data_IF_256505002843
#
_entry.id   IF_256505002843
#
_cell.length_a   1.000
_cell.length_b   1.000
_cell.length_c   1.000
_cell.angle_alpha   90.00
_cell.angle_beta   90.00
_cell.angle_gamma   90.00
#
_symmetry.space_group_name_H-M   'P 1'
#
loop_
_entity.id
_entity.type
_entity.pdbx_description
1 polymer ?
#
# COMPACT_ATOMS: atom_id res chain seq x y z
N UNK A 1 -2.71 30.85 0.47
CA UNK A 1 -2.54 29.95 -0.30
C UNK A 1 -2.11 28.55 -0.89
N UNK A 2 -0.25 28.59 -0.05
CA UNK A 2 0.40 27.69 0.19
C UNK A 2 0.08 26.64 0.88
N UNK A 3 -0.89 27.32 1.85
CA UNK A 3 -1.12 26.24 3.19
C UNK A 3 -2.17 25.25 2.73
N UNK A 4 -3.47 25.79 1.72
CA UNK A 4 -3.95 24.90 0.95
C UNK A 4 -3.80 23.68 0.62
N UNK A 5 -2.74 23.91 -0.69
CA UNK A 5 -1.68 22.02 -1.25
C UNK A 5 -0.94 21.68 -0.08
N UNK A 6 -0.17 22.13 0.68
CA UNK A 6 0.41 21.27 1.96
C UNK A 6 -0.59 20.17 2.96
N UNK A 7 -1.87 20.74 3.01
CA UNK A 7 -2.71 20.20 3.29
C UNK A 7 -3.41 19.08 2.64
N UNK A 8 -3.48 19.27 0.96
CA UNK A 8 -4.25 18.63 0.39
C UNK A 8 -3.43 17.37 0.03
N UNK A 9 -2.14 17.38 0.34
CA UNK A 9 -0.90 16.51 0.29
C UNK A 9 -0.82 15.01 1.66
N UNK A 10 -1.56 16.00 2.44
CA UNK A 10 -1.38 15.26 3.94
C UNK A 10 -2.55 14.33 3.98
N UNK A 11 -3.81 15.38 3.49
CA UNK A 11 -5.23 14.68 3.47
C UNK A 11 -5.17 13.22 2.21
N UNK A 12 -3.98 12.90 0.86
CA UNK A 12 -3.76 12.14 0.24
C UNK A 12 -2.63 11.12 1.45
N UNK A 13 -1.43 11.66 1.68
CA UNK A 13 -0.96 10.77 2.82
C UNK A 13 -1.65 9.92 3.80
N UNK A 14 -2.65 10.37 3.88
CA UNK A 14 -3.34 9.71 5.07
C UNK A 14 -4.47 8.74 4.35
N UNK A 15 -4.97 8.97 3.45
CA UNK A 15 -5.82 8.28 2.56
C UNK A 15 -4.84 7.32 1.72
N UNK A 16 -3.41 6.96 1.55
CA UNK A 16 -3.11 5.98 0.94
C UNK A 16 -2.38 5.33 2.68
N UNK A 17 -2.22 5.68 3.81
CA UNK A 17 -1.57 5.10 5.16
C UNK A 17 -3.21 4.23 5.59
N UNK A 18 -4.32 4.50 5.18
CA UNK A 18 -5.45 4.01 5.09
C UNK A 18 -5.47 3.00 4.30
N UNK A 19 -5.71 3.19 3.14
CA UNK A 19 -5.51 2.00 2.08
C UNK A 19 -4.56 0.64 2.18
N UNK A 20 -3.82 1.05 2.62
CA UNK A 20 -2.03 0.31 3.02
C UNK A 20 -2.62 -0.19 4.57
N UNK A 21 -3.18 0.06 4.92
CA UNK A 21 -3.51 -0.81 6.43
C UNK A 21 -5.60 -1.62 5.97
N UNK A 22 -6.10 -0.81 5.29
CA UNK A 22 -7.14 -2.14 4.42
C UNK A 22 -6.97 -2.97 4.36
N UNK A 23 -5.61 -2.78 3.30
CA UNK A 23 -5.02 -3.89 2.17
C UNK A 23 -4.42 -4.92 3.76
N UNK A 24 -3.74 -4.69 4.54
CA UNK A 24 -3.15 -5.60 5.38
C UNK A 24 -3.89 -5.90 6.40
N UNK A 25 -5.24 -5.57 6.27
CA UNK A 25 -6.17 -6.55 7.11
C UNK A 25 -6.56 -7.96 6.21
N UNK A 26 -6.83 -7.38 4.43
CA UNK A 26 -7.36 -8.68 4.33
C UNK A 26 -6.06 -9.22 3.49
N UNK A 27 -4.65 -9.06 3.89
CA UNK A 27 -3.59 -10.06 3.55
C UNK A 27 -3.47 -11.05 4.81
N UNK A 28 -3.79 -10.37 6.16
CA UNK A 28 -3.69 -11.37 7.18
C UNK A 28 -5.25 -12.32 7.27
N UNK A 29 -6.03 -12.05 6.69
CA UNK A 29 -7.30 -12.38 6.65
C UNK A 29 -6.93 -13.50 5.32
N UNK A 30 -6.38 -13.35 4.25
CA UNK A 30 -5.94 -14.50 3.69
C UNK A 30 -4.91 -15.75 3.90
N UNK A 31 -3.56 -15.03 4.81
CA UNK A 31 -2.84 -16.01 5.77
C UNK A 31 -3.58 -17.16 6.38
N UNK A 32 -4.48 -16.21 7.65
CA UNK A 32 -5.03 -17.18 8.33
C UNK A 32 -6.23 -18.27 7.34
N UNK A 33 -6.54 -18.13 6.54
CA UNK A 33 -7.31 -18.94 5.68
C UNK A 33 -6.54 -20.38 5.04
N UNK A 34 -5.40 -20.07 4.33
CA UNK A 34 -4.18 -20.99 3.99
C UNK A 34 -3.72 -21.44 5.23
N UNK A 35 -3.45 -21.10 6.51
CA UNK A 35 -3.14 -21.31 7.62
C UNK A 35 -4.05 -22.37 7.91
N UNK A 36 -5.40 -22.18 8.47
CA UNK A 36 -6.38 -23.08 8.32
C UNK A 36 -6.67 -24.50 7.54
N UNK A 37 -6.44 -24.06 5.88
CA UNK A 37 -6.21 -24.75 4.77
C UNK A 37 -4.61 -26.04 5.50
N UNK A 38 -3.84 -25.64 5.52
CA UNK A 38 -2.71 -26.26 5.80
C UNK A 38 -2.76 -27.16 6.94
N UNK A 39 -3.36 -26.61 8.14
CA UNK A 39 -3.95 -27.75 9.32
C UNK A 39 -4.23 -28.42 8.68
N UNK A 40 -5.85 -28.36 8.50
CA UNK A 40 -6.92 -29.49 8.03
C UNK A 40 -6.11 -30.82 6.87
N UNK A 41 -5.30 -30.19 5.71
CA UNK A 41 -4.30 -30.99 5.56
C UNK A 41 -3.08 -31.73 6.32
N UNK A 42 -2.85 -31.29 7.21
CA UNK A 42 -2.17 -32.46 8.16
C UNK A 42 -2.84 -33.05 8.85
N UNK A 43 -4.20 -32.68 9.67
CA UNK A 43 -4.99 -32.87 10.17
C UNK A 43 -5.46 -35.05 9.27
N UNK A 44 -5.80 -34.44 7.72
CA UNK A 44 -6.08 -35.78 6.83
C UNK A 44 -4.99 -36.68 6.71
N UNK A 45 -3.42 -36.30 6.85
CA UNK A 45 -2.56 -37.43 7.13
C UNK A 45 -2.78 -38.60 8.35
N UNK A 46 -2.81 -37.68 9.63
CA UNK A 46 -2.78 -38.21 10.82
C UNK A 46 -4.20 -39.10 10.74
N UNK A 47 -5.58 -38.92 10.22
CA UNK A 47 -6.25 -39.58 10.38
C UNK A 47 -6.50 -40.88 8.75
N UNK A 48 -5.44 -40.67 7.98
CA UNK A 48 -5.09 -41.51 6.82
C UNK A 48 -4.96 -42.42 7.45
N UNK A 49 -3.48 -42.12 8.56
CA UNK A 49 -2.27 -43.05 8.80
C UNK A 49 -3.36 -44.31 10.22
N UNK A 50 -4.53 -43.25 10.71
CA UNK A 50 -5.25 -44.08 11.99
C UNK A 50 -6.07 -44.66 11.28
N UNK A 51 -6.49 -44.89 10.13
CA UNK A 51 -7.54 -45.23 9.17
C UNK A 51 -6.51 -46.34 8.66
N UNK A 52 -5.68 -46.44 8.52
CA UNK A 52 -4.87 -47.51 7.93
C UNK A 52 -4.27 -48.69 9.07
N UNK A 53 -4.09 -48.24 10.29
CA UNK A 53 -3.17 -48.87 11.04
C UNK A 53 -4.87 -49.87 11.90
N UNK A 54 -5.91 -48.90 11.90
CA UNK A 54 -7.41 -49.48 12.52
C UNK A 54 -8.03 -49.96 11.20
N UNK A 55 -7.91 -50.51 10.38
CA UNK A 55 -9.30 -50.72 9.39
C UNK A 55 -10.33 -51.67 9.68
N UNK A 56 -10.66 -51.68 10.44
CA UNK A 56 -11.51 -52.66 11.13
C UNK A 56 -12.78 -51.54 11.75
N UNK A 57 -12.39 -50.44 12.37
CA UNK A 57 -13.24 -49.63 12.99
C UNK A 57 -13.20 -48.42 12.58
N UNK A 58 -12.15 -47.64 12.49
CA UNK A 58 -11.63 -46.24 11.97
C UNK A 58 -11.25 -46.19 10.34
N UNK A 59 -10.87 -47.37 9.57
CA UNK A 59 -11.13 -47.44 8.22
C UNK A 59 -12.49 -47.50 8.08
N UNK A 60 -13.73 -47.92 8.42
CA UNK A 60 -15.16 -47.97 8.13
C UNK A 60 -15.73 -46.49 7.97
N UNK A 61 -15.02 -45.74 9.53
CA UNK A 61 -15.75 -44.71 9.34
C UNK A 61 -15.03 -43.37 8.30
N UNK A 62 -14.08 -43.73 8.01
CA UNK A 62 -12.63 -42.35 7.24
C UNK A 62 -13.76 -42.18 6.03
N UNK A 63 -14.38 -42.82 4.85
CA UNK A 63 -15.26 -42.96 4.22
C UNK A 63 -16.23 -41.32 4.33
N UNK A 64 -16.49 -41.42 5.33
CA UNK A 64 -17.33 -40.30 5.95
C UNK A 64 -16.61 -38.89 5.92
N UNK A 65 -15.31 -39.18 6.92
CA UNK A 65 -14.82 -38.43 7.01
C UNK A 65 -14.02 -37.51 5.57
N UNK A 66 -13.50 -38.48 5.01
CA UNK A 66 -12.86 -37.92 4.18
C UNK A 66 -13.67 -36.79 2.99
N UNK A 67 -14.98 -37.50 3.17
CA UNK A 67 -15.88 -36.58 1.97
C UNK A 67 -16.38 -35.31 2.78
N UNK A 68 -16.44 -35.14 3.94
CA UNK A 68 -16.57 -34.09 4.79
C UNK A 68 -15.08 -33.28 4.65
N UNK A 69 -14.23 -33.74 4.90
CA UNK A 69 -12.89 -33.36 4.31
C UNK A 69 -12.93 -32.33 3.07
N UNK A 70 -13.37 -33.19 1.72
CA UNK A 70 -13.25 -32.46 0.39
C UNK A 70 -14.12 -31.76 0.42
N UNK A 71 -15.28 -31.34 0.96
CA UNK A 71 -16.06 -30.19 1.46
C UNK A 71 -15.43 -29.16 1.85
N UNK A 72 -15.05 -29.30 2.88
CA UNK A 72 -14.13 -28.29 3.66
C UNK A 72 -13.32 -27.49 3.17
N UNK A 73 -11.96 -28.61 2.13
CA UNK A 73 -11.43 -27.93 1.49
C UNK A 73 -11.51 -27.34 0.14
N UNK A 74 -12.73 -27.56 -0.48
CA UNK A 74 -13.50 -26.62 -1.53
C UNK A 74 -13.63 -25.39 -1.17
N UNK A 75 -14.25 -25.52 0.06
CA UNK A 75 -14.81 -24.06 1.04
C UNK A 75 -13.65 -23.38 1.37
N UNK A 76 -12.70 -23.55 1.79
CA UNK A 76 -11.38 -22.88 1.44
C UNK A 76 -10.98 -22.57 0.57
N UNK A 77 -11.14 -23.39 -0.44
CA UNK A 77 -10.01 -22.67 -1.96
C UNK A 77 -10.93 -21.54 -2.31
N UNK A 78 -12.00 -21.77 -2.16
CA UNK A 78 -13.43 -21.05 -2.81
C UNK A 78 -13.03 -19.65 -1.95
N UNK A 79 -13.04 -19.59 -0.47
CA UNK A 79 -13.12 -18.43 0.28
C UNK A 79 -11.26 -17.92 0.02
N UNK A 80 -10.45 -18.69 -0.19
CA UNK A 80 -8.85 -18.03 -0.86
C UNK A 80 -9.11 -17.23 -1.75
N UNK A 81 -9.73 -17.84 -2.92
CA UNK A 81 -9.69 -17.37 -4.16
C UNK A 81 -10.74 -15.77 -3.96
N UNK A 82 -11.68 -15.68 -3.31
CA UNK A 82 -12.69 -14.47 -2.83
C UNK A 82 -11.47 -13.40 -2.38
N UNK A 83 -10.74 -14.14 -1.43
CA UNK A 83 -9.90 -12.96 -0.49
C UNK A 83 -9.10 -12.88 -1.88
N UNK A 84 -8.06 -13.29 -2.54
CA UNK A 84 -7.30 -12.73 -3.75
C UNK A 84 -7.55 -11.88 -4.24
N UNK A 85 -9.25 -11.81 -4.65
CA UNK A 85 -9.66 -10.87 -5.99
C UNK A 85 -9.68 -9.84 -4.98
N UNK A 86 -10.68 -9.65 -3.54
CA UNK A 86 -10.94 -8.96 -2.79
C UNK A 86 -9.38 -7.87 -2.99
N UNK A 87 -8.41 -8.61 -2.59
CA UNK A 87 -6.88 -8.32 -2.00
C UNK A 87 -6.31 -7.16 -3.62
N UNK A 88 -6.58 -7.82 -5.13
CA UNK A 88 -6.23 -6.88 -5.83
C UNK A 88 -7.10 -5.92 -6.25
N UNK A 89 -8.49 -6.07 -5.65
CA UNK A 89 -9.02 -4.93 -6.14
C UNK A 89 -8.73 -3.92 -4.99
N UNK A 90 -7.93 -3.68 -3.59
CA UNK A 90 -7.22 -3.03 -2.89
C UNK A 90 -6.09 -2.77 -3.07
N UNK A 91 -5.47 -3.57 -3.51
CA UNK A 91 -4.44 -3.18 -4.44
C UNK A 91 -4.48 -1.70 -5.37
N UNK A 92 -4.96 -2.32 -5.91
CA UNK A 92 -5.32 -1.36 -7.32
C UNK A 92 -5.95 0.52 -6.85
N UNK A 93 -7.13 0.26 -6.11
CA UNK A 93 -7.58 0.95 -4.68
C UNK A 93 -6.37 1.81 -3.88
N UNK A 94 -5.49 1.10 -3.82
CA UNK A 94 -3.70 1.79 -3.30
C UNK A 94 -3.24 2.39 -4.13
N UNK A 95 -2.60 1.69 -5.58
CA UNK A 95 -2.43 2.64 -6.28
C UNK A 95 -2.83 3.65 -7.02
N UNK A 96 -4.16 3.62 -7.03
CA UNK A 96 -4.85 4.91 -7.53
C UNK A 96 -4.31 6.09 -6.40
N UNK A 97 -4.64 5.93 -4.88
CA UNK A 97 -4.28 6.53 -4.06
C UNK A 97 -2.82 7.14 -4.31
N UNK A 98 -2.15 6.49 -4.26
CA UNK A 98 -0.53 6.71 -4.57
C UNK A 98 -0.44 7.73 -5.60
N UNK A 99 -1.04 7.25 -7.12
CA UNK A 99 -1.12 8.44 -8.54
C UNK A 99 -1.41 9.49 -8.07
N UNK A 100 -2.81 9.45 -7.37
CA UNK A 100 -2.93 10.80 -6.79
C UNK A 100 -1.84 11.58 -5.34
N UNK A 101 -1.91 10.89 -4.36
CA UNK A 101 -0.77 11.55 -3.87
C UNK A 101 0.16 12.09 -4.42
N UNK A 102 0.91 11.85 -5.86
CA UNK A 102 2.27 12.27 -6.56
C UNK A 102 1.82 13.12 -7.20
N UNK A 103 0.91 13.28 -7.40
CA UNK A 103 0.32 14.50 -8.46
C UNK A 103 0.24 15.17 -7.64
N UNK A 104 -0.49 15.19 -6.43
CA UNK A 104 -0.40 17.23 -5.33
C UNK A 104 1.04 16.96 -5.11
N UNK A 105 2.08 16.10 -4.58
CA UNK A 105 3.70 16.00 -4.12
C UNK A 105 4.25 16.88 -5.60
N UNK A 106 4.30 16.91 -6.93
CA UNK A 106 4.22 17.25 -8.19
C UNK A 106 3.74 18.74 -8.00
N UNK A 107 2.86 19.01 -8.20
CA UNK A 107 2.02 20.84 -8.41
C UNK A 107 2.78 21.51 -7.26
N UNK A 108 3.03 20.69 -6.00
CA UNK A 108 3.23 21.71 -5.21
C UNK A 108 5.06 21.56 -5.35
N UNK A 109 5.52 21.06 -5.63
CA UNK A 109 7.04 21.10 -5.93
C UNK A 109 7.51 21.95 -6.81
N UNK A 110 6.74 22.08 -8.03
CA UNK A 110 6.61 22.70 -9.27
C UNK A 110 6.24 24.57 -8.80
N UNK A 111 5.59 24.27 -7.60
CA UNK A 111 4.95 25.65 -7.17
C UNK A 111 6.18 26.48 -6.16
N UNK A 112 6.47 25.22 -5.34
CA UNK A 112 7.62 26.04 -4.65
C UNK A 112 8.78 26.51 -5.52
N UNK A 113 9.23 25.61 -6.70
CA UNK A 113 10.38 25.71 -7.12
C UNK A 113 10.05 27.07 -8.26
N UNK A 114 8.66 27.28 -8.30
CA UNK A 114 8.40 29.07 -9.21
C UNK A 114 8.94 30.23 -8.00
N UNK A 115 8.22 29.90 -6.83
CA UNK A 115 8.52 31.09 -5.78
C UNK A 115 10.05 30.88 -5.49
N UNK A 116 10.73 30.46 -5.65
CA UNK A 116 12.12 30.46 -5.28
C UNK A 116 12.59 30.97 -6.43
N UNK A 117 12.57 30.65 -8.02
CA UNK A 117 12.88 31.09 -8.75
C UNK A 117 12.86 32.64 -9.05
N UNK A 118 10.81 33.49 -8.60
CA UNK A 118 10.78 34.80 -8.57
C UNK A 118 11.77 35.26 -7.28
N UNK A 119 11.96 34.64 -6.36
CA UNK A 119 12.77 35.01 -4.78
C UNK A 119 14.33 35.26 -5.37
N UNK A 120 15.07 34.58 -6.25
CA UNK A 120 16.34 34.75 -6.48
C UNK A 120 16.27 35.65 -7.93
N UNK A 121 15.04 35.64 -8.69
CA UNK A 121 14.88 36.75 -9.29
C UNK A 121 15.46 38.04 -8.35
N UNK A 122 14.44 38.39 -7.90
CA UNK A 122 13.92 39.37 -7.34
C UNK A 122 15.54 39.87 -6.25
N UNK A 123 16.27 38.60 -5.98
CA UNK A 123 17.54 39.24 -5.12
C UNK A 123 18.35 39.28 -6.07
N UNK A 124 18.45 38.98 -6.95
CA UNK A 124 19.39 38.81 -8.09
C UNK A 124 19.37 40.33 -8.52
N UNK A 125 18.59 40.87 -8.90
CA UNK A 125 18.06 42.49 -9.63
C UNK A 125 18.16 43.23 -8.28
N UNK A 126 17.92 43.07 -7.09
CA UNK A 126 18.53 43.94 -6.18
C UNK A 126 20.09 44.28 -5.81
N UNK A 127 20.64 43.18 -6.14
CA UNK A 127 22.42 42.99 -5.78
C UNK A 127 22.72 43.57 -7.09
N UNK A 128 22.01 43.86 -8.28
CA UNK A 128 22.87 44.09 -9.71
C UNK A 128 22.70 45.99 -9.28
N UNK A 129 21.73 46.16 -8.54
CA UNK A 129 21.39 47.80 -8.50
C UNK A 129 22.48 48.25 -7.62
N UNK A 130 22.68 47.43 -6.30
CA UNK A 130 23.81 47.68 -5.45
C UNK A 130 25.18 47.77 -6.51
N UNK A 131 25.27 46.23 -7.08
CA UNK A 131 26.59 46.95 -7.75
C UNK A 131 26.45 48.06 -8.37
N UNK A 132 25.82 48.22 -8.91
CA UNK A 132 25.68 49.82 -10.38
C UNK A 132 26.10 50.82 -9.48
N UNK A 133 25.32 51.19 -8.48
CA UNK A 133 25.25 52.33 -7.39
C UNK A 133 26.76 52.18 -6.84
N UNK A 134 27.50 50.80 -6.43
CA UNK A 134 28.55 50.83 -5.84
C UNK A 134 30.09 51.74 -7.22
N UNK A 135 29.66 51.16 -8.46
CA UNK A 135 30.57 51.42 -9.83
C UNK A 135 30.91 53.03 -9.82
N UNK A 136 29.15 53.51 -9.79
CA UNK A 136 29.12 55.07 -9.73
C UNK A 136 29.79 56.04 -9.12
N UNK A 137 29.38 55.14 -7.47
CA UNK A 137 29.83 55.73 -6.34
C UNK A 137 31.62 55.96 -6.88
N UNK A 138 32.29 54.91 -7.06
CA UNK A 138 33.71 54.68 -7.36
C UNK A 138 34.22 55.89 -8.31
N UNK A 139 33.64 55.59 -9.24
CA UNK A 139 33.86 56.75 -10.75
C UNK A 139 33.71 57.81 -10.94
N UNK A 140 32.55 58.37 -9.54
CA UNK A 140 32.50 59.85 -9.75
C UNK A 140 33.40 60.74 -8.41
N UNK A 141 34.67 59.93 -7.70
CA UNK A 141 35.25 60.26 -7.16
C UNK A 141 36.97 60.48 -7.69
N UNK A 142 37.20 60.09 -9.07
CA UNK A 142 38.07 60.53 -9.86
C UNK A 142 38.28 61.98 -10.47
#
# INVERSE_FOLDING_TARGET
MAEGLATLVRVNEWAVDNKRRELGVLLRELNELVDKLSYLEHEVVVEQDTATNDPEEAGFLYGVYAEGVIQRRQNFDAAIRDKEAEINVARESLNEAYRTLKKFEVIRDNRDAREQKERDHIDQTELNDVGLETHWRYNSKQ
#
